data_IF_288311481117
#
_entry.id   IF_288311481117
#
_cell.length_a   1.000
_cell.length_b   1.000
_cell.length_c   1.000
_cell.angle_alpha   90.00
_cell.angle_beta   90.00
_cell.angle_gamma   90.00
#
_symmetry.space_group_name_H-M   'P 1'
#
loop_
_entity.id
_entity.type
_entity.pdbx_description
1 polymer ?
#
# COMPACT_ATOMS: atom_id res chain seq x y z
N UNK A 1 -1.18 5.54 -8.47
CA UNK A 1 -2.27 6.67 -9.69
C UNK A 1 -0.92 6.54 -10.57
N UNK A 2 0.32 7.46 -10.36
CA UNK A 2 1.37 7.93 -11.40
C UNK A 2 1.86 6.66 -12.42
N UNK A 3 2.04 5.53 -11.69
CA UNK A 3 2.40 4.72 -13.11
C UNK A 3 1.05 4.52 -14.01
N UNK A 4 0.41 4.41 -13.42
CA UNK A 4 -1.14 3.73 -14.69
C UNK A 4 -0.75 5.31 -15.28
N UNK A 5 -0.81 6.44 -15.16
CA UNK A 5 -1.05 8.08 -15.81
C UNK A 5 0.69 7.76 -16.83
N UNK A 6 1.44 7.52 -16.19
CA UNK A 6 2.28 7.02 -17.24
C UNK A 6 2.57 5.62 -18.31
N UNK A 7 1.15 5.55 -18.03
CA UNK A 7 1.20 3.69 -18.94
C UNK A 7 1.91 2.56 -18.42
N UNK A 8 2.06 2.49 -17.36
CA UNK A 8 3.10 1.57 -16.72
C UNK A 8 1.53 0.65 -15.76
N UNK A 9 1.62 -0.97 -16.22
CA UNK A 9 0.94 -1.87 -15.42
C UNK A 9 1.84 -2.28 -14.31
N UNK A 10 1.06 -2.30 -12.92
CA UNK A 10 1.42 -1.99 -12.00
C UNK A 10 0.91 -3.76 -11.57
N UNK A 11 1.30 -4.94 -11.51
CA UNK A 11 1.07 -6.35 -10.86
C UNK A 11 1.23 -6.40 -9.48
N UNK A 12 0.56 -6.22 -8.58
CA UNK A 12 0.34 -7.08 -7.21
C UNK A 12 0.62 -8.38 -6.89
N UNK A 13 1.31 -8.78 -5.87
CA UNK A 13 1.61 -10.00 -5.26
C UNK A 13 1.62 -10.24 -3.96
N UNK A 14 1.58 -11.68 -3.59
CA UNK A 14 1.70 -11.55 -1.73
C UNK A 14 2.57 -11.00 -1.48
N UNK A 15 2.59 -10.47 -0.08
CA UNK A 15 3.98 -10.57 0.71
C UNK A 15 5.33 -11.02 0.43
N UNK A 16 6.42 -10.30 0.23
CA UNK A 16 7.51 -11.62 0.20
C UNK A 16 8.33 -11.44 -1.16
N UNK A 17 9.46 -11.28 -0.83
CA UNK A 17 10.23 -11.31 -2.49
C UNK A 17 9.93 -12.47 -3.60
N UNK A 18 10.16 -13.47 -2.73
CA UNK A 18 10.02 -14.84 -3.53
C UNK A 18 8.70 -14.70 -4.50
N UNK A 19 7.58 -14.07 -4.33
CA UNK A 19 6.34 -13.72 -4.81
C UNK A 19 6.44 -13.20 -5.87
N UNK A 20 7.28 -11.66 -5.29
CA UNK A 20 8.16 -10.83 -6.99
C UNK A 20 8.51 -11.55 -7.72
N UNK A 21 9.72 -12.75 -7.28
CA UNK A 21 10.07 -12.84 -8.36
C UNK A 21 9.63 -14.03 -9.06
N UNK A 22 8.65 -14.78 -8.29
CA UNK A 22 8.07 -15.51 -9.26
C UNK A 22 6.71 -15.23 -10.25
N UNK A 23 6.44 -14.21 -10.13
CA UNK A 23 5.78 -13.38 -10.56
C UNK A 23 6.39 -12.61 -12.10
N UNK A 24 7.45 -12.51 -11.67
CA UNK A 24 8.44 -11.88 -12.94
C UNK A 24 8.71 -12.87 -13.43
N UNK A 25 9.29 -13.53 -13.16
CA UNK A 25 9.76 -15.16 -14.07
C UNK A 25 8.50 -15.40 -14.79
N UNK A 26 7.30 -15.61 -14.90
CA UNK A 26 5.82 -15.94 -14.86
C UNK A 26 5.62 -15.17 -16.08
N UNK A 27 5.91 -13.95 -16.14
CA UNK A 27 5.18 -13.32 -16.90
C UNK A 27 6.39 -12.04 -17.40
N UNK A 28 7.60 -12.28 -17.42
CA UNK A 28 9.28 -12.09 -17.64
C UNK A 28 9.03 -10.57 -17.92
N UNK A 29 8.68 -10.15 -16.41
CA UNK A 29 9.34 -8.94 -16.23
C UNK A 29 10.38 -8.07 -15.52
N UNK A 30 11.17 -7.05 -16.38
CA UNK A 30 11.95 -6.56 -15.77
C UNK A 30 12.38 -6.10 -14.75
N UNK A 31 11.40 -5.68 -14.05
CA UNK A 31 10.88 -4.58 -13.03
C UNK A 31 10.40 -4.97 -11.46
N UNK A 32 11.11 -5.22 -10.65
CA UNK A 32 9.92 -5.62 -9.14
C UNK A 32 10.68 -5.02 -8.02
N UNK A 33 9.91 -5.43 -6.98
CA UNK A 33 10.11 -4.78 -5.31
C UNK A 33 9.24 -4.67 -4.57
N UNK A 34 9.38 -4.35 -3.32
CA UNK A 34 9.02 -4.13 -2.05
C UNK A 34 9.21 -2.48 -1.41
N UNK A 35 8.44 -2.51 -0.42
CA UNK A 35 8.48 -1.33 -0.13
C UNK A 35 9.63 -0.70 1.31
N UNK A 36 10.47 -2.05 1.33
CA UNK A 36 11.41 -1.65 2.19
C UNK A 36 12.48 -1.53 1.14
N UNK A 37 12.74 -1.38 0.06
CA UNK A 37 13.65 -1.33 -0.94
C UNK A 37 14.28 -2.00 -1.55
N UNK A 38 13.64 -3.52 -1.21
CA UNK A 38 14.50 -4.81 -2.12
C UNK A 38 13.54 -4.60 -3.24
N UNK A 39 14.84 -3.67 -4.10
CA UNK A 39 14.66 -3.70 -5.57
C UNK A 39 14.96 -4.91 -7.03
N UNK A 40 14.69 -5.30 -7.46
CA UNK A 40 15.11 -6.61 -8.70
C UNK A 40 14.86 -6.31 -9.50
N UNK A 41 15.84 -6.14 -10.27
CA UNK A 41 16.21 -5.64 -11.98
C UNK A 41 16.47 -7.11 -11.90
N UNK A 42 14.96 -8.11 -12.48
CA UNK A 42 15.79 -9.61 -13.23
C UNK A 42 16.91 -9.65 -14.26
N UNK A 43 17.22 -8.55 -15.61
CA UNK A 43 18.33 -8.84 -16.10
C UNK A 43 19.57 -8.39 -15.40
N UNK A 44 19.68 -8.24 -14.53
CA UNK A 44 21.14 -7.43 -14.08
C UNK A 44 21.08 -8.55 -12.77
N UNK A 45 20.46 -8.97 -11.98
CA UNK A 45 20.23 -9.73 -11.01
C UNK A 45 19.26 -10.44 -10.60
N UNK A 46 20.09 -11.84 -10.10
CA UNK A 46 18.84 -12.92 -9.51
C UNK A 46 17.80 -12.79 -8.47
N UNK A 47 18.09 -11.41 -7.86
CA UNK A 47 17.78 -10.80 -6.41
C UNK A 47 17.76 -9.90 -6.31
N UNK A 48 16.79 -9.11 -5.55
CA UNK A 48 17.18 -7.52 -4.85
C UNK A 48 18.99 -7.32 -4.76
N UNK A 49 18.65 -6.48 -5.31
CA UNK A 49 20.17 -5.59 -5.30
C UNK A 49 20.14 -4.31 -4.94
N UNK A 50 20.25 -3.60 -3.57
CA UNK A 50 20.68 -2.16 -3.41
C UNK A 50 21.40 -1.77 -3.97
N UNK A 51 22.74 -1.85 -4.39
CA UNK A 51 23.55 -1.37 -5.05
C UNK A 51 23.57 -1.30 -7.06
N UNK A 52 22.88 -2.52 -6.88
CA UNK A 52 22.21 -2.49 -8.87
C UNK A 52 21.70 -1.27 -8.56
N UNK A 53 20.36 -1.05 -7.72
CA UNK A 53 18.95 -0.34 -7.69
C UNK A 53 19.76 1.19 -7.28
N UNK A 54 20.60 1.36 -6.79
CA UNK A 54 21.27 3.08 -6.38
C UNK A 54 21.83 3.37 -7.93
N UNK A 55 22.44 2.74 -8.19
CA UNK A 55 23.23 2.91 -9.61
C UNK A 55 22.34 2.49 -10.56
N UNK A 56 21.26 2.20 -10.69
CA UNK A 56 20.26 2.51 -11.84
C UNK A 56 19.91 3.93 -11.55
N UNK A 57 19.15 4.27 -10.21
CA UNK A 57 18.69 5.68 -9.73
C UNK A 57 19.67 6.65 -10.07
N UNK A 58 21.07 6.44 -9.72
CA UNK A 58 22.16 7.24 -9.99
C UNK A 58 22.51 7.71 -11.35
N UNK A 59 22.52 6.76 -12.96
CA UNK A 59 22.00 6.71 -13.83
C UNK A 59 21.17 6.94 -14.18
N UNK A 60 19.89 7.39 -13.95
CA UNK A 60 18.80 8.54 -14.20
C UNK A 60 18.93 9.62 -13.92
N UNK A 61 19.49 9.95 -13.16
CA UNK A 61 20.12 11.05 -12.18
C UNK A 61 20.80 12.23 -13.43
N UNK A 62 21.80 10.95 -13.29
CA UNK A 62 23.13 11.65 -14.89
C UNK A 62 22.75 11.94 -16.13
N UNK A 63 21.79 10.98 -16.57
CA UNK A 63 21.44 11.09 -17.50
C UNK A 63 20.56 12.15 -18.07
N UNK A 64 19.57 12.39 -17.07
CA UNK A 64 18.39 13.41 -16.99
C UNK A 64 19.05 15.28 -16.60
N UNK A 65 20.41 14.90 -15.81
CA UNK A 65 20.86 16.21 -15.15
C UNK A 65 19.59 17.03 -14.37
N UNK A 66 19.20 16.08 -13.86
CA UNK A 66 18.30 15.86 -12.30
C UNK A 66 18.73 15.27 -11.17
N UNK A 67 18.59 16.36 -10.01
CA UNK A 67 19.04 16.22 -8.65
C UNK A 67 17.87 14.99 -8.31
N UNK A 68 18.03 14.20 -7.58
CA UNK A 68 17.11 13.22 -6.51
C UNK A 68 15.94 13.93 -5.97
N UNK A 69 15.67 14.92 -5.44
CA UNK A 69 14.91 15.76 -5.08
C UNK A 69 13.68 15.88 -6.13
N UNK A 70 14.36 16.40 -7.06
CA UNK A 70 14.02 16.93 -8.74
C UNK A 70 13.27 15.90 -9.01
N UNK A 71 13.55 14.55 -9.19
CA UNK A 71 13.09 13.34 -9.43
C UNK A 71 11.69 13.15 -8.70
N UNK A 72 12.09 13.09 -7.51
CA UNK A 72 10.65 12.60 -6.35
C UNK A 72 9.53 13.75 -6.47
N UNK A 73 9.88 15.23 -7.07
CA UNK A 73 8.62 16.01 -7.00
C UNK A 73 7.44 15.26 -7.96
N UNK A 74 7.49 14.56 -9.03
CA UNK A 74 5.96 13.72 -8.87
C UNK A 74 5.80 12.39 -8.54
N UNK A 75 6.12 12.00 -7.23
CA UNK A 75 5.65 10.85 -6.56
C UNK A 75 5.02 12.21 -4.90
N UNK A 76 3.67 12.42 -5.53
CA UNK A 76 2.79 13.04 -4.43
C UNK A 76 2.12 11.78 -3.24
N UNK A 77 2.89 11.76 -2.17
CA UNK A 77 2.29 10.80 -1.35
C UNK A 77 1.07 11.24 -0.70
N UNK A 78 0.14 9.97 -1.09
CA UNK A 78 -1.39 10.28 -1.11
C UNK A 78 -1.50 10.29 0.56
N UNK A 79 -2.21 11.38 0.78
CA UNK A 79 -2.94 11.57 2.30
C UNK A 79 -3.29 9.73 2.56
N UNK A 80 -3.37 9.47 4.55
CA UNK A 80 -3.33 8.55 4.78
C UNK A 80 -3.78 8.87 5.96
N UNK A 81 -4.60 7.86 6.71
CA UNK A 81 -5.21 7.63 8.26
C UNK A 81 -5.00 6.96 8.82
N UNK A 82 -4.39 6.54 9.78
CA UNK A 82 -4.12 5.43 10.43
C UNK A 82 -5.10 5.39 12.07
N UNK A 83 -6.09 4.71 12.51
CA UNK A 83 -6.65 4.74 13.57
C UNK A 83 -6.74 3.56 14.62
N UNK A 84 -5.94 3.66 15.44
CA UNK A 84 -5.62 2.45 16.42
C UNK A 84 -6.86 2.36 17.54
N UNK A 85 -7.70 1.39 17.41
CA UNK A 85 -8.66 1.20 18.30
C UNK A 85 -8.51 -0.17 19.40
N UNK A 86 -8.80 0.15 20.42
CA UNK A 86 -8.70 -1.17 21.40
C UNK A 86 -9.92 -1.80 21.38
N UNK A 87 -9.48 -3.14 21.25
CA UNK A 87 -10.73 -4.25 21.22
C UNK A 87 -10.53 -5.32 22.39
N UNK A 88 -11.24 -5.86 22.89
CA UNK A 88 -11.63 -6.97 23.72
C UNK A 88 -11.65 -8.47 23.20
N UNK A 89 -11.87 -8.68 21.94
CA UNK A 89 -12.06 -9.68 21.40
C UNK A 89 -11.63 -9.56 20.17
N UNK A 90 -11.33 -10.77 19.62
CA UNK A 90 -10.38 -10.82 18.02
C UNK A 90 -11.80 -12.19 17.53
N UNK A 91 -12.57 -11.69 16.47
CA UNK A 91 -13.44 -12.24 15.78
C UNK A 91 -12.96 -11.84 13.84
N UNK A 92 -13.39 -12.74 13.12
CA UNK A 92 -13.15 -12.67 12.02
C UNK A 92 -14.31 -11.63 11.35
N UNK A 93 -13.36 -9.99 11.15
CA UNK A 93 -14.17 -9.31 10.31
C UNK A 93 -14.98 -9.35 9.40
N UNK A 94 -15.31 -10.41 8.62
CA UNK A 94 -16.70 -10.41 8.15
C UNK A 94 -17.98 -10.81 8.96
N UNK A 95 -17.24 -11.58 9.62
CA UNK A 95 -18.64 -12.21 10.71
C UNK A 95 -19.27 -10.68 11.75
N UNK A 96 -18.44 -9.72 11.28
CA UNK A 96 -18.67 -8.28 12.43
C UNK A 96 -19.91 -7.40 11.73
N UNK A 97 -20.90 -7.66 12.78
CA UNK A 97 -23.00 -6.84 12.14
C UNK A 97 -21.91 -5.31 11.68
N UNK A 98 -22.68 -5.33 10.44
CA UNK A 98 -22.72 -3.96 9.87
C UNK A 98 -21.60 -3.87 8.73
N UNK A 99 -20.07 -4.38 9.38
CA UNK A 99 -18.47 -4.58 8.90
C UNK A 99 -18.60 -4.58 7.58
N UNK A 100 -18.99 -5.56 6.57
CA UNK A 100 -19.09 -5.71 5.19
C UNK A 100 -19.98 -4.63 4.55
N UNK A 101 -20.52 -4.55 4.99
CA UNK A 101 -21.97 -3.31 4.31
C UNK A 101 -20.65 -1.80 4.22
N UNK A 102 -20.58 -1.10 5.92
CA UNK A 102 -19.89 -0.29 5.73
C UNK A 102 -18.40 0.06 4.85
N UNK A 103 -17.69 -1.00 5.00
CA UNK A 103 -16.51 -1.36 4.01
C UNK A 103 -16.55 -1.11 2.71
N UNK A 104 -18.04 -2.07 2.06
CA UNK A 104 -18.36 -1.52 0.53
C UNK A 104 -18.48 0.06 0.18
N UNK A 105 -19.73 0.90 1.29
CA UNK A 105 -20.01 2.05 0.94
C UNK A 105 -18.80 2.93 1.21
N UNK A 106 -17.71 2.76 2.21
CA UNK A 106 -16.59 3.22 1.70
C UNK A 106 -15.48 3.16 0.33
N UNK A 107 -15.68 2.26 0.19
CA UNK A 107 -14.86 1.38 -1.45
C UNK A 107 -15.56 1.97 -2.31
N UNK A 108 -17.14 2.16 -2.37
CA UNK A 108 -17.52 2.70 -3.63
C UNK A 108 -17.69 4.28 -3.16
N UNK A 109 -17.58 4.66 -2.28
CA UNK A 109 -17.23 6.35 -2.29
C UNK A 109 -15.86 6.57 -2.66
N UNK A 110 -14.80 5.60 -2.50
CA UNK A 110 -13.55 5.95 -2.56
C UNK A 110 -12.98 5.99 -4.37
N UNK A 111 -14.24 5.51 -5.36
CA UNK A 111 -14.52 5.35 -6.57
C UNK A 111 -12.74 4.51 -6.68
N UNK A 112 -12.00 4.03 -6.26
CA UNK A 112 -10.71 3.41 -6.38
C UNK A 112 -9.91 4.20 -6.73
N UNK A 113 -9.74 5.69 -6.47
CA UNK A 113 -8.86 6.58 -5.76
C UNK A 113 -8.37 6.21 -4.67
N UNK A 114 -8.74 5.60 -3.08
CA UNK A 114 -8.46 5.20 -1.96
C UNK A 114 -8.07 3.80 -1.57
N UNK A 115 -7.55 3.39 -0.49
CA UNK A 115 -7.53 1.61 -0.06
C UNK A 115 -8.10 2.16 1.21
N UNK A 116 -8.70 1.04 1.72
CA UNK A 116 -9.35 0.45 2.92
C UNK A 116 -8.67 -0.63 3.32
N UNK A 117 -7.88 -0.68 4.49
CA UNK A 117 -7.23 -1.63 4.93
C UNK A 117 -7.66 -2.08 6.56
N UNK A 118 -7.94 -2.78 7.31
CA UNK A 118 -8.57 -3.52 8.17
C UNK A 118 -7.86 -4.22 8.63
N UNK A 119 -6.86 -5.05 10.19
CA UNK A 119 -6.29 -5.49 10.17
C UNK A 119 -6.42 -5.49 11.90
N UNK A 120 -6.15 -6.97 12.93
CA UNK A 120 -5.81 -6.73 13.70
C UNK A 120 -4.27 -6.90 14.26
N UNK A 121 -3.82 -6.12 15.38
CA UNK A 121 -2.18 -5.80 15.63
C UNK A 121 -2.09 -7.96 16.08
N UNK A 122 -0.72 -7.89 15.88
CA UNK A 122 -0.62 -9.37 16.32
C UNK A 122 -0.22 -9.67 18.05
N UNK A 123 0.40 -8.40 18.65
CA UNK A 123 1.05 -8.06 19.78
C UNK A 123 0.23 -7.16 20.62
N UNK A 124 -0.43 -6.43 20.13
CA UNK A 124 -1.44 -5.48 21.17
C UNK A 124 -3.06 -5.87 20.96
N UNK A 125 -3.93 -5.44 21.97
CA UNK A 125 -5.07 -5.84 21.83
C UNK A 125 -5.86 -4.57 21.17
N UNK A 126 -5.40 -4.17 19.90
CA UNK A 126 -5.77 -3.02 19.12
C UNK A 126 -6.32 -3.84 17.79
N UNK A 127 -6.78 -3.56 16.62
CA UNK A 127 -7.39 -3.35 15.38
C UNK A 127 -6.71 -1.96 15.05
N UNK A 128 -6.29 -2.15 13.92
CA UNK A 128 -5.71 -0.88 12.80
C UNK A 128 -6.55 -0.36 11.77
N UNK A 129 -7.29 0.43 11.71
CA UNK A 129 -7.75 0.73 10.72
C UNK A 129 -6.96 2.03 9.91
N UNK A 130 -6.40 1.43 8.50
CA UNK A 130 -5.72 2.46 7.78
C UNK A 130 -7.18 2.64 6.40
N UNK A 131 -6.81 4.51 6.26
CA UNK A 131 -7.44 4.74 5.10
C UNK A 131 -6.68 5.69 4.61
N UNK A 132 -6.54 5.45 3.05
CA UNK A 132 -5.91 6.13 2.20
C UNK A 132 -6.35 6.71 1.02
N UNK A 133 -6.08 8.31 0.88
CA UNK A 133 -7.66 8.63 -0.56
C UNK A 133 -6.92 9.96 -0.81
N UNK A 134 -7.52 10.81 -1.48
CA UNK A 134 -7.17 12.57 -1.66
C UNK A 134 -7.64 12.85 -1.05
N UNK A 135 -9.01 13.25 -0.53
CA UNK A 135 -9.23 13.91 0.83
C UNK A 135 -8.82 13.65 2.14
N UNK A 136 -8.19 14.45 2.28
CA UNK A 136 -7.72 13.65 3.94
C UNK A 136 -9.17 14.33 4.85
N UNK A 137 -10.22 15.20 5.04
CA UNK A 137 -10.85 15.38 5.26
C UNK A 137 -12.41 14.21 5.46
N UNK A 138 -11.91 13.53 4.09
CA UNK A 138 -12.92 12.84 3.95
C UNK A 138 -12.69 11.11 4.72
N UNK A 139 -11.28 10.62 4.47
CA UNK A 139 -10.82 9.39 4.44
C UNK A 139 -10.68 9.63 6.23
N UNK A 140 -10.84 10.63 6.93
CA UNK A 140 -10.60 10.76 8.36
C UNK A 140 -11.50 10.37 8.97
N UNK A 141 -12.93 10.62 8.17
CA UNK A 141 -14.31 10.17 8.52
C UNK A 141 -14.45 9.05 8.39
N UNK A 142 -13.93 7.90 7.42
CA UNK A 142 -14.27 7.17 6.98
C UNK A 142 -13.35 6.05 8.20
N UNK A 143 -12.08 6.40 8.50
CA UNK A 143 -11.66 6.02 9.45
C UNK A 143 -12.29 6.32 11.21
N UNK A 144 -13.00 7.19 11.06
CA UNK A 144 -13.27 7.38 12.52
C UNK A 144 -14.94 6.55 12.38
N UNK A 145 -15.36 6.19 11.66
CA UNK A 145 -16.50 5.30 11.57
C UNK A 145 -16.76 3.99 11.32
N UNK A 146 -15.44 3.52 10.69
CA UNK A 146 -14.98 2.17 10.74
C UNK A 146 -14.64 1.91 12.35
N UNK A 147 -13.60 2.40 12.98
CA UNK A 147 -13.05 2.66 14.06
C UNK A 147 -14.26 2.44 15.25
N UNK A 148 -15.67 3.58 15.26
CA UNK A 148 -16.20 3.61 16.23
C UNK A 148 -17.41 2.01 16.28
N UNK A 149 -17.49 1.97 14.90
CA UNK A 149 -18.27 0.22 14.41
C UNK A 149 -17.70 -0.85 15.32
N UNK A 150 -16.30 -0.80 14.53
CA UNK A 150 -15.13 -1.84 15.82
C UNK A 150 -15.41 -1.93 17.24
N UNK A 151 -14.70 -0.56 17.60
CA UNK A 151 -15.06 -0.44 18.84
C UNK A 151 -16.48 -0.75 19.63
N UNK A 152 -17.28 -0.19 18.90
CA UNK A 152 -18.67 -0.95 19.82
C UNK A 152 -18.93 -2.72 19.67
N UNK A 153 -18.74 -2.99 18.61
CA UNK A 153 -18.91 -4.79 18.65
C UNK A 153 -17.35 -5.28 18.87
N UNK A 154 -16.60 -4.76 19.46
CA UNK A 154 -15.59 -5.59 19.87
C UNK A 154 -15.12 -5.16 21.44
N UNK A 155 -15.44 -4.56 21.90
CA UNK A 155 -15.60 -3.96 23.13
C UNK A 155 -16.18 -4.79 23.96
#
# INVERSE_FOLDING_TARGET
KLMKENGIAVVRTDVGDKYVVEEMRKNNYCLGGEQSGHIIFIDQSTTGDGCVAALNVLAVMKARELSLSQLNEKMVDMPQVLINTRVRRREELEKIKGYVELVKEIEDSLKGEGRLFVRFSGTEPVIRVLVEGPDRNLISKYAEQIASLLEKELS
#
